data_IF_417634272663
#
_entry.id   IF_417634272663
#
_cell.length_a   1.000
_cell.length_b   1.000
_cell.length_c   1.000
_cell.angle_alpha   90.00
_cell.angle_beta   90.00
_cell.angle_gamma   90.00
#
_symmetry.space_group_name_H-M   'P 1'
#
loop_
_entity.id
_entity.type
_entity.pdbx_description
1 polymer ?
#
# COMPACT_ATOMS: atom_id res chain seq x y z
N UNK A 1 -23.78 -14.73 -26.58
CA UNK A 1 -22.56 -15.06 -26.67
C UNK A 1 -22.02 -14.18 -26.58
N UNK A 2 -21.01 -13.24 -25.87
CA UNK A 2 -20.20 -12.13 -26.11
C UNK A 2 -18.94 -12.59 -25.99
N UNK A 3 -17.96 -13.36 -26.44
CA UNK A 3 -16.64 -13.39 -26.17
C UNK A 3 -15.67 -12.70 -25.88
N UNK A 4 -15.02 -13.41 -24.52
CA UNK A 4 -13.95 -12.43 -24.25
C UNK A 4 -12.72 -11.89 -25.17
N UNK A 5 -12.75 -11.77 -26.25
CA UNK A 5 -12.19 -11.48 -27.52
C UNK A 5 -11.28 -10.48 -27.25
N UNK A 6 -11.36 -9.63 -25.90
CA UNK A 6 -10.44 -8.21 -25.90
C UNK A 6 -10.12 -8.17 -24.66
N UNK A 7 -9.67 -9.44 -24.11
CA UNK A 7 -8.79 -9.56 -23.03
C UNK A 7 -7.51 -9.86 -22.90
N UNK A 8 -6.51 -9.38 -22.71
CA UNK A 8 -4.90 -9.25 -23.14
C UNK A 8 -4.36 -10.66 -22.57
N UNK A 9 -4.06 -11.57 -23.69
CA UNK A 9 -3.31 -12.48 -23.26
C UNK A 9 -2.51 -12.65 -22.47
N UNK A 10 -2.18 -13.21 -21.12
CA UNK A 10 -1.21 -13.05 -19.90
C UNK A 10 -0.72 -14.91 -19.76
N UNK A 11 0.53 -14.63 -19.72
CA UNK A 11 0.64 -15.89 -19.45
C UNK A 11 0.69 -16.43 -17.98
N UNK A 12 0.56 -17.91 -17.49
CA UNK A 12 -0.04 -18.18 -16.48
C UNK A 12 0.52 -17.80 -15.10
N UNK A 13 2.24 -17.39 -15.18
CA UNK A 13 2.97 -16.48 -14.38
C UNK A 13 2.18 -15.34 -13.80
N UNK A 14 1.85 -14.31 -14.52
CA UNK A 14 1.68 -12.96 -14.00
C UNK A 14 0.16 -12.87 -13.53
N UNK A 15 -0.58 -14.21 -13.29
CA UNK A 15 -1.59 -14.44 -12.23
C UNK A 15 -1.00 -14.51 -11.06
N UNK A 16 0.00 -14.83 -10.66
CA UNK A 16 0.52 -14.81 -9.08
C UNK A 16 -0.09 -14.28 -8.09
N UNK A 17 -0.27 -14.84 -7.31
CA UNK A 17 -1.26 -14.26 -5.80
C UNK A 17 -0.11 -12.91 -5.42
N UNK A 18 0.09 -12.15 -5.09
CA UNK A 18 0.52 -11.29 -4.52
C UNK A 18 0.56 -11.88 -2.95
N UNK A 19 1.45 -11.91 -2.18
CA UNK A 19 1.70 -12.13 -0.47
C UNK A 19 1.17 -10.68 0.07
N UNK A 20 -0.43 -10.55 0.42
CA UNK A 20 -0.67 -9.71 0.78
C UNK A 20 -0.22 -9.23 1.93
N UNK A 21 0.08 -9.97 3.02
CA UNK A 21 0.27 -10.67 4.32
C UNK A 21 1.97 -9.75 4.57
N UNK A 22 2.52 -9.94 3.55
CA UNK A 22 4.12 -9.40 3.51
C UNK A 22 3.88 -7.91 2.92
N UNK A 23 2.82 -7.83 2.43
CA UNK A 23 2.43 -6.22 1.63
C UNK A 23 2.08 -5.21 2.76
N UNK A 24 0.93 -5.56 3.45
CA UNK A 24 0.64 -4.69 4.51
C UNK A 24 1.56 -4.86 6.20
N UNK A 25 2.84 -5.78 6.10
CA UNK A 25 4.08 -5.53 6.74
C UNK A 25 4.91 -5.01 6.54
N UNK A 26 5.11 -4.66 5.28
CA UNK A 26 5.78 -3.58 4.66
C UNK A 26 5.17 -2.24 4.94
N UNK A 27 3.80 -2.23 4.33
CA UNK A 27 3.42 -0.95 4.69
C UNK A 27 3.93 -0.36 5.86
N UNK A 28 3.47 -0.90 7.05
CA UNK A 28 3.59 -0.97 8.83
C UNK A 28 4.88 -0.38 8.50
N UNK A 29 5.58 -1.07 8.21
CA UNK A 29 7.28 -1.07 8.29
C UNK A 29 7.69 0.46 8.20
N UNK A 30 7.62 0.57 6.88
CA UNK A 30 7.70 1.94 6.28
C UNK A 30 7.52 3.01 6.52
N UNK A 31 5.98 3.27 6.85
CA UNK A 31 5.45 3.98 7.69
C UNK A 31 5.83 4.35 9.36
N UNK A 32 6.52 3.55 10.17
CA UNK A 32 7.58 3.52 11.24
C UNK A 32 8.52 4.20 10.48
N UNK A 33 9.26 3.66 9.60
CA UNK A 33 10.80 4.14 9.41
C UNK A 33 10.13 5.88 8.70
N UNK A 34 9.31 6.18 7.95
CA UNK A 34 9.59 7.66 8.19
C UNK A 34 9.17 8.18 9.01
N UNK A 35 8.51 7.53 10.06
CA UNK A 35 8.19 8.48 11.04
C UNK A 35 9.74 8.52 12.21
N UNK A 36 10.15 7.62 11.94
CA UNK A 36 11.79 7.93 12.35
C UNK A 36 12.83 8.54 12.07
N UNK A 37 12.20 8.97 10.39
CA UNK A 37 13.21 9.88 9.90
C UNK A 37 12.73 10.95 10.15
N UNK A 38 11.76 11.61 10.83
CA UNK A 38 11.64 12.92 11.05
C UNK A 38 12.06 13.11 12.23
N UNK A 39 13.40 12.22 12.83
CA UNK A 39 13.87 12.91 14.12
C UNK A 39 15.55 12.63 13.58
N UNK A 40 15.98 13.93 13.55
CA UNK A 40 17.55 14.06 13.48
C UNK A 40 17.85 15.72 12.96
N UNK A 41 18.80 16.03 12.45
CA UNK A 41 19.22 17.02 11.86
C UNK A 41 18.39 17.64 10.60
N UNK A 42 17.25 17.93 11.30
CA UNK A 42 16.18 19.00 10.32
C UNK A 42 16.32 19.86 10.20
N UNK A 43 16.45 20.90 9.56
CA UNK A 43 16.64 22.81 9.70
C UNK A 43 15.23 23.23 9.11
N UNK A 44 14.30 22.63 8.37
CA UNK A 44 13.29 22.65 8.01
C UNK A 44 12.16 21.84 7.88
N UNK A 45 11.07 22.51 7.96
CA UNK A 45 9.52 21.56 8.04
C UNK A 45 9.14 21.06 7.12
N UNK A 46 9.64 21.58 5.49
CA UNK A 46 8.96 20.82 4.37
C UNK A 46 9.23 19.33 4.21
N UNK A 47 10.89 19.05 4.42
CA UNK A 47 10.71 17.50 4.41
C UNK A 47 10.12 16.65 5.15
N UNK A 48 9.88 17.44 6.67
CA UNK A 48 9.01 16.19 7.74
C UNK A 48 7.69 16.19 7.49
N UNK A 49 6.54 17.05 6.69
CA UNK A 49 5.36 17.40 6.22
C UNK A 49 5.52 16.19 5.22
N UNK A 50 6.38 15.92 4.30
CA UNK A 50 6.49 14.63 3.37
C UNK A 50 6.48 13.72 4.33
N UNK A 51 7.17 13.48 4.52
CA UNK A 51 7.33 12.20 5.46
C UNK A 51 6.47 11.83 6.41
N UNK A 52 5.80 12.66 7.36
CA UNK A 52 4.52 12.51 8.01
C UNK A 52 3.10 12.55 7.18
N UNK A 53 3.17 13.13 6.00
CA UNK A 53 1.80 12.92 4.85
C UNK A 53 2.26 11.45 4.42
N UNK A 54 3.42 10.90 4.12
CA UNK A 54 3.66 9.47 3.34
C UNK A 54 3.29 8.72 3.70
N UNK A 55 3.60 8.68 5.52
CA UNK A 55 3.03 7.66 6.59
C UNK A 55 1.84 7.73 6.60
N UNK A 56 1.03 8.85 7.07
CA UNK A 56 -0.31 8.91 6.96
C UNK A 56 -0.99 8.07 5.67
N UNK A 57 -0.39 8.79 4.84
CA UNK A 57 -1.26 7.80 3.55
C UNK A 57 -1.05 6.49 3.38
N UNK A 58 -0.04 6.03 3.85
CA UNK A 58 0.13 4.19 4.72
C UNK A 58 -1.07 3.94 5.31
N UNK A 59 -1.11 4.46 6.56
CA UNK A 59 -1.63 3.68 7.31
C UNK A 59 -3.17 4.37 6.58
N UNK A 60 -3.46 5.34 6.25
CA UNK A 60 -5.04 5.72 5.50
C UNK A 60 -5.46 3.94 4.59
N UNK A 61 -4.66 3.43 3.78
CA UNK A 61 -4.63 2.56 2.79
C UNK A 61 -4.75 1.26 3.20
N UNK A 62 -4.04 1.04 4.78
CA UNK A 62 -4.44 -0.15 5.59
C UNK A 62 -5.91 -0.14 5.97
N UNK A 63 -6.15 0.91 7.16
CA UNK A 63 -7.61 1.27 7.54
C UNK A 63 -8.32 0.68 6.47
N UNK A 64 -8.14 1.28 4.95
CA UNK A 64 -9.21 1.24 4.03
C UNK A 64 -9.01 -0.09 3.27
N UNK A 65 -8.12 -1.03 3.13
CA UNK A 65 -7.71 -2.37 2.89
C UNK A 65 -8.67 -3.50 4.06
N UNK A 66 -8.55 -2.70 5.01
CA UNK A 66 -9.06 -3.63 6.15
C UNK A 66 -10.63 -3.28 6.19
N UNK A 67 -10.99 -1.97 6.29
CA UNK A 67 -12.68 -1.39 6.59
C UNK A 67 -13.32 -2.21 4.63
N UNK A 68 -12.77 -2.65 3.88
CA UNK A 68 -13.16 -2.75 2.68
C UNK A 68 -13.65 -4.19 2.42
N UNK A 69 -11.94 -5.29 3.15
CA UNK A 69 -12.42 -6.40 3.44
C UNK A 69 -13.70 -7.08 4.36
N UNK A 70 -13.41 -5.98 6.06
CA UNK A 70 -14.79 -6.43 6.80
C UNK A 70 -16.13 -6.41 6.51
N UNK A 71 -16.06 -5.34 5.24
CA UNK A 71 -17.54 -5.02 4.46
C UNK A 71 -17.90 -6.44 2.98
N UNK A 72 -16.89 -6.78 3.06
CA UNK A 72 -17.14 -8.17 1.94
C UNK A 72 -16.19 -8.07 1.04
N UNK A 73 -15.23 -7.23 1.09
CA UNK A 73 -14.45 -7.80 -0.62
C UNK A 73 -13.40 -8.46 -0.21
N UNK A 74 -13.75 -9.77 -1.14
CA UNK A 74 -12.51 -11.07 -0.53
C UNK A 74 -11.57 -10.81 -1.52
N UNK A 75 -10.25 -11.28 -1.57
CA UNK A 75 -9.20 -11.10 -1.87
C UNK A 75 -9.23 -12.18 -3.28
#
# INVERSE_FOLDING_TARGET
MAGDHDAPVTSPDQHKPANMKALRIGAVVSAIILLLMTMGNHEGKVEDIFLALSAAGLILLLIVDWVLRRNGLRS
#
